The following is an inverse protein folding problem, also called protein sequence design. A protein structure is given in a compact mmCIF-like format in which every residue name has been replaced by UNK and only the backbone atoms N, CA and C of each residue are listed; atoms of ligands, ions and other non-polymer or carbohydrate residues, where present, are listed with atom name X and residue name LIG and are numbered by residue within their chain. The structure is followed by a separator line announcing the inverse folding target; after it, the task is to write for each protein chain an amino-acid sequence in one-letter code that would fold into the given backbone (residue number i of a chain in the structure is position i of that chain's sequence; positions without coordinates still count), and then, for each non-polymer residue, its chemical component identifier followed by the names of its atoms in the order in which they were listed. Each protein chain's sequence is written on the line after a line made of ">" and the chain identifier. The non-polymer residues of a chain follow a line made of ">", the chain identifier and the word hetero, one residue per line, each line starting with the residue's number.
data_IF_237068764308
#
_entry.id   IF_237068764308
#
_cell.length_a   1.000
_cell.length_b   1.000
_cell.length_c   1.000
_cell.angle_alpha   90.00
_cell.angle_beta   90.00
_cell.angle_gamma   90.00
#
_symmetry.space_group_name_H-M   'P 1'
#
loop_
_entity.id
_entity.type
_entity.pdbx_description
1 polymer ?
#
# COMPACT_ATOMS: atom_id res chain seq x y z
N UNK A 1 1.66 6.63 5.13
CA UNK A 1 2.96 5.82 4.62
C UNK A 1 4.04 7.09 5.19
N UNK A 2 4.01 8.11 4.95
CA UNK A 2 5.37 8.97 5.79
C UNK A 2 5.59 8.82 7.36
N UNK A 3 4.46 9.00 8.07
CA UNK A 3 4.31 8.23 9.83
C UNK A 3 5.31 6.64 9.49
N UNK A 4 4.92 6.03 9.14
CA UNK A 4 4.95 4.64 9.37
C UNK A 4 6.45 4.72 9.21
N UNK A 5 7.24 5.00 7.91
CA UNK A 5 8.37 4.93 7.48
C UNK A 5 9.19 5.71 8.28
N UNK A 6 8.72 6.76 9.36
CA UNK A 6 9.43 7.24 10.43
C UNK A 6 9.48 6.92 11.29
N UNK A 7 8.43 6.37 11.92
CA UNK A 7 8.30 5.57 13.13
C UNK A 7 9.54 3.94 13.26
N UNK A 8 8.89 3.31 11.92
CA UNK A 8 9.83 2.14 11.92
C UNK A 8 11.53 2.63 11.88
N UNK A 9 11.82 3.68 11.21
CA UNK A 9 12.91 4.05 11.13
C UNK A 9 13.65 4.20 12.35
N UNK A 10 12.58 4.95 12.92
CA UNK A 10 13.28 5.40 14.59
C UNK A 10 13.21 3.87 15.06
N UNK A 11 12.43 2.72 15.56
CA UNK A 11 12.22 1.64 16.46
C UNK A 11 13.30 1.07 15.50
N UNK A 12 13.94 1.07 14.48
CA UNK A 12 14.72 0.07 13.80
C UNK A 12 13.60 -1.22 13.05
N UNK A 13 12.58 -0.90 13.18
CA UNK A 13 11.92 -1.61 12.12
C UNK A 13 11.31 -2.00 10.63
N UNK A 14 11.84 -3.05 10.22
CA UNK A 14 11.42 -2.99 8.42
C UNK A 14 9.96 -2.62 8.67
N UNK A 15 9.94 -1.78 7.79
CA UNK A 15 8.49 -1.49 7.12
C UNK A 15 8.32 -1.11 5.92
N UNK A 16 7.01 -1.84 5.05
CA UNK A 16 6.67 -1.90 3.71
C UNK A 16 5.24 -1.14 3.61
N UNK A 17 5.15 -1.19 2.22
CA UNK A 17 3.74 -0.53 2.10
C UNK A 17 3.54 -0.83 0.46
N UNK A 18 2.31 -1.27 0.39
CA UNK A 18 1.63 -1.45 -0.60
C UNK A 18 0.51 -0.59 -1.12
N UNK A 19 -0.07 0.28 -1.69
CA UNK A 19 -0.85 1.30 -2.38
C UNK A 19 -1.53 1.07 -3.81
N UNK A 20 -2.79 1.18 -3.62
CA UNK A 20 -3.90 0.99 -4.58
C UNK A 20 -4.12 2.24 -4.92
N UNK A 21 -4.22 2.84 -5.99
CA UNK A 21 -4.04 4.49 -6.17
C UNK A 21 -6.07 4.53 -6.65
N UNK A 22 -6.67 5.28 -6.10
CA UNK A 22 -8.44 5.38 -6.04
C UNK A 22 -8.52 6.60 -7.05
N UNK A 23 -7.25 7.99 -7.01
CA UNK A 23 -8.24 8.96 -7.48
C UNK A 23 -6.49 9.84 -8.89
N UNK A 24 -6.85 10.10 -9.68
CA UNK A 24 -5.72 10.73 -10.05
C UNK A 24 -6.36 12.53 -10.99
N UNK A 25 -5.39 13.12 -10.73
CA UNK A 25 -4.72 14.94 -11.09
C UNK A 25 -4.43 14.90 -11.93
N UNK A 26 -3.69 14.03 -12.67
CA UNK A 26 -2.82 14.56 -14.00
C UNK A 26 -3.39 14.71 -15.06
N UNK A 27 -4.31 15.22 -15.14
CA UNK A 27 -5.45 16.14 -16.06
C UNK A 27 -5.72 17.25 -15.47
N UNK A 28 -5.36 17.53 -14.20
CA UNK A 28 -6.06 18.61 -13.70
C UNK A 28 -7.36 18.86 -13.52
N UNK A 29 -8.10 17.62 -13.38
CA UNK A 29 -9.25 17.38 -13.34
C UNK A 29 -9.13 16.21 -12.12
N UNK A 30 -10.00 16.42 -10.92
CA UNK A 30 -9.64 15.58 -9.86
C UNK A 30 -11.01 14.52 -10.75
N UNK A 31 -10.63 13.16 -10.83
CA UNK A 31 -11.25 11.92 -11.22
C UNK A 31 -11.00 11.05 -9.62
N UNK A 32 -12.14 10.95 -8.83
CA UNK A 32 -12.37 9.98 -7.96
C UNK A 32 -11.43 8.55 -7.64
N UNK A 33 -11.74 8.31 -9.13
CA UNK A 33 -12.11 6.60 -9.19
C UNK A 33 -12.04 5.57 -8.10
N UNK A 34 -12.35 6.32 -6.67
CA UNK A 34 -12.59 4.87 -5.87
C UNK A 34 -14.05 4.11 -5.58
N UNK A 35 -14.94 4.40 -6.64
CA UNK A 35 -16.35 3.86 -6.79
C UNK A 35 -16.34 2.55 -7.95
N UNK A 36 -15.03 2.61 -8.47
CA UNK A 36 -14.66 2.28 -9.80
C UNK A 36 -14.87 0.60 -9.64
N UNK A 37 -14.98 -0.33 -10.19
CA UNK A 37 -14.76 -2.04 -9.97
C UNK A 37 -13.58 -2.15 -9.87
N UNK A 38 -12.50 -1.77 -11.18
CA UNK A 38 -11.45 -1.94 -10.79
C UNK A 38 -10.76 -1.72 -9.40
N UNK A 39 -11.21 -0.11 -8.92
CA UNK A 39 -10.05 0.02 -7.83
C UNK A 39 -10.93 -0.89 -6.84
N UNK A 40 -11.89 -1.38 -6.40
CA UNK A 40 -12.29 -2.09 -5.38
C UNK A 40 -11.86 -4.03 -5.05
N UNK A 41 -11.58 -4.31 -7.15
CA UNK A 41 -10.77 -5.57 -6.83
C UNK A 41 -9.59 -5.36 -6.67
N UNK A 42 -8.79 -4.14 -7.13
CA UNK A 42 -7.33 -4.33 -6.92
C UNK A 42 -7.07 -3.68 -5.23
N UNK A 43 -8.03 -3.09 -4.30
CA UNK A 43 -7.59 -3.42 -3.18
C UNK A 43 -7.92 -4.38 -2.68
N UNK A 44 -9.15 -5.29 -2.94
CA UNK A 44 -8.76 -6.74 -1.98
C UNK A 44 -7.47 -7.35 -2.68
N UNK A 45 -7.50 -7.42 -3.39
CA UNK A 45 -6.04 -8.16 -3.92
C UNK A 45 -5.09 -7.85 -3.31
N UNK A 46 -4.92 -6.34 -2.97
CA UNK A 46 -3.48 -5.91 -2.10
C UNK A 46 -3.63 -6.51 -1.43
N UNK A 47 -4.68 -6.40 -0.32
CA UNK A 47 -4.68 -6.94 0.84
C UNK A 47 -4.44 -8.50 0.77
N UNK A 48 -4.94 -9.38 -0.12
CA UNK A 48 -4.02 -10.45 -0.25
C UNK A 48 -2.71 -10.82 -0.02
N UNK A 49 -2.80 -9.92 -0.80
CA UNK A 49 -0.79 -10.15 -1.41
C UNK A 49 -0.33 -9.48 -0.45
N UNK A 50 -0.53 -8.44 0.69
CA UNK A 50 0.38 -7.77 1.78
C UNK A 50 0.37 -9.20 2.54
N UNK A 51 -1.12 -10.14 2.90
CA UNK A 51 -1.17 -11.08 3.91
C UNK A 51 -0.33 -12.41 3.55
N UNK A 52 -0.08 -12.41 2.17
CA UNK A 52 0.92 -13.40 1.52
C UNK A 52 2.40 -12.83 1.95
N UNK A 53 2.50 -11.85 1.71
CA UNK A 53 3.72 -11.60 1.58
C UNK A 53 4.53 -11.48 2.93
N UNK A 54 3.33 -11.07 4.32
CA UNK A 54 3.57 -11.52 5.39
C UNK A 54 4.24 -13.02 6.09
N UNK A 55 2.91 -13.90 5.63
CA UNK A 55 3.14 -15.51 5.75
C UNK A 55 4.79 -15.65 5.37
N UNK A 56 4.98 -15.07 4.07
CA UNK A 56 6.72 -16.02 3.51
C UNK A 56 7.72 -14.95 4.19
N UNK A 57 7.34 -14.21 5.41
CA UNK A 57 8.40 -13.30 6.17
C UNK A 57 8.93 -14.12 6.80
N UNK A 58 10.79 -14.42 6.29
CA UNK A 58 11.36 -14.96 7.53
C UNK A 58 12.04 -13.82 8.70
N UNK A 59 11.98 -12.68 8.33
CA UNK A 59 12.23 -11.72 9.54
C UNK A 59 13.63 -11.25 8.52
N UNK A 60 14.38 -11.62 7.77
CA UNK A 60 15.87 -11.31 7.08
C UNK A 60 15.74 -10.39 5.82
N UNK A 61 15.65 -9.08 5.83
CA UNK A 61 15.89 -8.36 4.68
C UNK A 61 16.01 -7.10 5.04
N UNK A 62 17.31 -6.67 5.67
CA UNK A 62 17.81 -5.33 5.67
C UNK A 62 19.25 -5.27 6.29
#
# INVERSE_FOLDING_TARGET
>A
MAALFTVGRFRQTPVAGLLVVSDELSTLTWNPGYRSEPFRRARDQAARLVLAAAAEWDGGHV
#
